data_IF_257013784724
#
_entry.id   IF_257013784724
#
_cell.length_a   1.000
_cell.length_b   1.000
_cell.length_c   1.000
_cell.angle_alpha   90.00
_cell.angle_beta   90.00
_cell.angle_gamma   90.00
#
_symmetry.space_group_name_H-M   'P 1'
#
loop_
_entity.id
_entity.type
_entity.pdbx_description
1 polymer ?
#
# COMPACT_ATOMS: atom_id res chain seq x y z
N UNK A 1 47.75 -5.08 -45.97
CA UNK A 1 47.11 -4.44 -47.64
C UNK A 1 46.32 -3.03 -47.78
N UNK A 2 46.68 -2.21 -47.43
CA UNK A 2 46.30 -1.40 -48.48
C UNK A 2 45.25 -1.00 -49.21
N UNK A 3 44.46 0.30 -49.53
CA UNK A 3 44.93 1.28 -50.02
C UNK A 3 43.58 2.19 -49.53
N UNK A 4 43.79 3.05 -49.23
CA UNK A 4 44.22 4.76 -49.77
C UNK A 4 43.28 5.40 -50.69
N UNK A 5 42.81 6.43 -50.45
CA UNK A 5 42.59 7.46 -51.52
C UNK A 5 41.20 8.26 -51.42
N UNK A 6 41.51 9.56 -50.66
CA UNK A 6 41.66 10.61 -51.19
C UNK A 6 40.81 11.10 -51.68
N UNK A 7 40.65 12.59 -51.16
CA UNK A 7 40.46 13.85 -51.82
C UNK A 7 38.95 14.05 -52.64
N UNK A 8 38.23 15.37 -52.40
CA UNK A 8 38.64 16.37 -52.17
C UNK A 8 37.69 17.72 -52.10
N UNK A 9 37.90 18.34 -51.35
CA UNK A 9 37.22 19.81 -51.45
C UNK A 9 35.95 20.63 -52.21
N UNK A 10 35.01 20.94 -51.91
CA UNK A 10 34.48 22.61 -52.50
C UNK A 10 33.95 22.99 -51.67
N UNK A 11 34.36 24.21 -51.27
CA UNK A 11 33.58 25.47 -51.07
C UNK A 11 32.59 25.95 -51.91
N UNK A 12 31.55 26.54 -51.43
CA UNK A 12 30.83 27.92 -51.57
C UNK A 12 29.72 28.01 -50.12
N UNK A 13 30.22 29.44 -50.45
CA UNK A 13 29.73 30.57 -49.58
C UNK A 13 27.78 30.84 -50.01
N UNK A 14 26.94 30.86 -49.58
CA UNK A 14 26.05 32.16 -49.18
C UNK A 14 24.82 32.37 -48.60
N UNK A 15 25.26 33.21 -47.43
CA UNK A 15 24.43 34.26 -46.93
C UNK A 15 22.64 33.76 -47.14
N UNK A 16 22.07 34.12 -45.99
CA UNK A 16 21.36 35.06 -45.96
C UNK A 16 20.40 34.53 -44.46
N UNK A 17 19.82 35.34 -43.58
CA UNK A 17 18.20 35.68 -42.50
C UNK A 17 17.58 34.66 -42.47
N UNK A 18 17.83 34.27 -41.13
CA UNK A 18 17.05 34.98 -40.15
C UNK A 18 15.36 34.86 -40.34
N UNK A 19 15.22 33.86 -39.15
CA UNK A 19 13.63 34.11 -38.79
C UNK A 19 14.29 32.64 -37.70
N UNK A 20 14.36 33.46 -36.20
CA UNK A 20 13.63 32.53 -34.76
C UNK A 20 12.66 32.51 -34.89
N UNK A 21 12.19 31.12 -34.53
CA UNK A 21 10.99 31.03 -34.49
C UNK A 21 10.49 30.84 -33.07
N UNK A 22 10.31 32.27 -32.12
CA UNK A 22 9.87 32.32 -31.29
C UNK A 22 9.39 30.86 -30.18
N UNK A 23 9.87 30.18 -29.66
CA UNK A 23 9.66 29.33 -28.65
C UNK A 23 8.41 29.74 -27.68
N UNK A 24 7.16 29.33 -27.75
CA UNK A 24 6.29 30.12 -27.24
C UNK A 24 6.71 29.69 -25.82
N UNK A 25 7.60 30.05 -24.55
CA UNK A 25 7.80 29.66 -23.46
C UNK A 25 5.94 30.00 -22.52
N UNK A 26 5.73 28.67 -22.90
CA UNK A 26 4.52 28.31 -21.63
C UNK A 26 5.05 28.74 -20.29
N UNK A 27 5.33 29.73 -19.57
CA UNK A 27 4.96 29.87 -18.20
C UNK A 27 3.83 28.75 -17.72
N UNK A 28 4.48 27.82 -17.04
CA UNK A 28 3.52 26.96 -16.77
C UNK A 28 3.71 27.48 -15.12
N UNK A 29 2.99 28.49 -14.87
CA UNK A 29 2.25 29.02 -13.37
C UNK A 29 1.91 27.44 -12.97
N UNK A 30 2.87 27.39 -11.85
CA UNK A 30 2.37 26.40 -10.54
C UNK A 30 1.25 27.53 -10.47
N UNK A 31 0.23 26.29 -9.68
CA UNK A 31 -0.90 26.88 -9.18
C UNK A 31 -0.51 26.89 -7.59
N UNK A 32 -0.87 28.14 -7.12
CA UNK A 32 -0.73 28.45 -5.31
C UNK A 32 -0.87 27.11 -4.97
N UNK A 33 0.42 26.94 -3.88
CA UNK A 33 0.04 25.13 -2.81
C UNK A 33 -0.70 25.95 -2.11
N UNK A 34 -2.10 25.61 -2.07
CA UNK A 34 -3.26 25.79 -1.20
C UNK A 34 -2.90 24.50 -0.41
N UNK A 35 -2.18 24.75 0.69
CA UNK A 35 -1.76 23.58 2.14
C UNK A 35 -3.28 23.81 2.43
N UNK A 36 -4.13 23.72 2.15
CA UNK A 36 -5.68 23.13 2.47
C UNK A 36 -4.91 21.95 3.76
N UNK A 37 -4.60 22.74 4.90
CA UNK A 37 -4.45 21.53 6.41
C UNK A 37 -6.12 20.94 6.29
N UNK A 38 -6.45 19.69 6.05
CA UNK A 38 -6.88 19.12 5.90
C UNK A 38 -7.52 19.02 7.47
N UNK A 39 -8.24 19.74 8.13
CA UNK A 39 -8.68 19.38 9.18
C UNK A 39 -9.50 18.41 9.44
N UNK A 40 -9.00 16.63 9.97
CA UNK A 40 -10.11 15.84 10.01
C UNK A 40 -10.08 15.43 11.26
N UNK A 41 -10.54 16.37 12.19
CA UNK A 41 -11.44 17.12 13.14
C UNK A 41 -12.93 17.23 12.55
N UNK A 42 -13.95 16.13 13.10
CA UNK A 42 -15.02 16.60 12.64
C UNK A 42 -16.04 16.51 11.62
N UNK A 43 -15.97 15.34 10.44
CA UNK A 43 -17.51 15.17 9.49
C UNK A 43 -17.59 13.92 10.12
N UNK A 44 -18.69 13.91 10.62
CA UNK A 44 -19.85 13.29 10.87
C UNK A 44 -20.36 12.87 9.75
N UNK A 45 -19.89 11.72 8.96
CA UNK A 45 -20.32 11.32 7.32
C UNK A 45 -18.86 11.04 6.34
N UNK A 46 -17.64 11.26 7.04
CA UNK A 46 -16.69 10.57 6.28
C UNK A 46 -16.65 9.15 6.37
N UNK A 47 -16.22 8.85 4.90
CA UNK A 47 -15.27 7.18 4.54
C UNK A 47 -13.82 7.50 5.18
N UNK A 48 -14.72 7.21 6.58
CA UNK A 48 -13.01 6.96 7.58
C UNK A 48 -13.11 5.74 8.15
N UNK A 49 -11.62 4.82 8.29
CA UNK A 49 -12.14 3.96 9.22
C UNK A 49 -12.14 4.65 10.64
N UNK A 50 -12.40 2.92 12.03
CA UNK A 50 -12.25 3.63 13.00
C UNK A 50 -10.50 3.47 13.16
N UNK A 51 -9.80 4.54 14.22
CA UNK A 51 -8.52 4.81 14.22
C UNK A 51 -7.67 4.00 15.31
N UNK A 52 -8.75 3.26 16.44
CA UNK A 52 -8.59 2.04 17.35
C UNK A 52 -7.97 0.66 16.97
N UNK A 53 -8.94 0.79 15.87
CA UNK A 53 -9.42 -0.60 15.22
C UNK A 53 -8.39 -0.92 14.12
N UNK A 54 -7.75 0.31 13.53
CA UNK A 54 -6.56 0.54 12.47
C UNK A 54 -5.32 0.25 13.34
N UNK A 55 -4.88 1.01 14.13
CA UNK A 55 -3.87 0.68 14.93
C UNK A 55 -4.05 -0.55 15.88
N UNK A 56 -5.02 -1.16 16.27
CA UNK A 56 -5.31 -2.87 16.86
C UNK A 56 -4.96 -3.55 15.80
N UNK A 57 -5.12 -3.44 14.58
CA UNK A 57 -5.30 -4.23 13.54
C UNK A 57 -2.85 -4.55 13.29
N UNK A 58 -2.72 -3.29 12.65
CA UNK A 58 -1.27 -2.88 12.97
C UNK A 58 -0.54 -3.77 13.92
N UNK A 59 -0.52 -3.60 14.98
CA UNK A 59 0.11 -4.18 16.30
C UNK A 59 -0.04 -5.57 16.42
N UNK A 60 -1.82 -5.86 16.40
CA UNK A 60 -2.11 -7.52 16.37
C UNK A 60 -1.30 -8.48 14.79
N UNK A 61 -0.85 -7.41 13.93
CA UNK A 61 -0.16 -8.33 12.86
C UNK A 61 1.36 -7.88 13.02
N UNK A 62 1.96 -7.25 13.44
CA UNK A 62 3.17 -6.53 13.47
C UNK A 62 4.54 -7.45 13.37
N UNK A 63 3.84 -8.88 13.47
CA UNK A 63 5.12 -10.60 13.34
C UNK A 63 4.94 -10.83 11.78
N UNK A 64 4.03 -10.29 11.58
CA UNK A 64 3.77 -10.50 10.22
C UNK A 64 4.28 -9.12 8.60
N UNK A 65 4.84 -9.48 7.71
CA UNK A 65 5.46 -8.56 6.51
C UNK A 65 4.48 -7.82 6.36
N UNK A 66 4.25 -6.48 6.10
CA UNK A 66 2.95 -5.82 5.41
C UNK A 66 3.03 -5.73 4.08
N UNK A 67 2.25 -6.52 3.10
CA UNK A 67 2.07 -6.17 1.86
C UNK A 67 1.61 -4.82 1.51
N UNK A 68 0.33 -4.40 1.89
CA UNK A 68 -0.51 -3.42 1.41
C UNK A 68 -1.50 -3.30 2.46
N UNK A 69 -1.19 -1.75 2.70
CA UNK A 69 -2.26 -0.85 3.45
C UNK A 69 -2.52 0.53 2.95
N UNK A 70 -4.12 0.59 3.33
CA UNK A 70 -4.70 1.47 2.75
C UNK A 70 -5.78 2.10 3.86
N UNK A 71 -5.24 3.13 4.58
CA UNK A 71 -6.03 3.38 5.50
C UNK A 71 -7.23 4.37 5.46
N UNK A 72 -7.25 5.15 4.02
CA UNK A 72 -8.69 5.45 3.48
C UNK A 72 -9.48 4.02 3.34
N UNK A 73 -9.37 3.50 2.79
CA UNK A 73 -10.12 1.90 2.11
C UNK A 73 -10.66 0.59 3.49
N UNK A 74 -9.55 1.36 4.47
CA UNK A 74 -9.59 0.71 5.75
C UNK A 74 -9.25 -0.87 5.65
N UNK A 75 -8.29 -1.21 4.53
CA UNK A 75 -7.63 -2.69 4.22
C UNK A 75 -5.68 -2.37 4.50
N UNK A 76 -5.85 -3.89 5.22
CA UNK A 76 -4.27 -4.20 5.99
C UNK A 76 -4.22 -5.87 5.16
N UNK A 77 -3.24 -5.72 4.34
CA UNK A 77 -2.77 -7.38 4.03
C UNK A 77 -1.57 -7.11 4.09
N UNK A 78 -1.49 -8.72 4.65
CA UNK A 78 0.13 -9.09 5.19
C UNK A 78 0.71 -10.24 3.77
N UNK A 79 2.05 -9.99 3.60
CA UNK A 79 2.90 -10.99 2.98
C UNK A 79 2.15 -12.28 3.79
N UNK A 80 2.99 -13.38 2.43
CA UNK A 80 2.86 -14.82 3.36
C UNK A 80 4.06 -14.80 4.79
N UNK A 81 3.34 -15.43 5.89
CA UNK A 81 4.61 -15.66 7.03
C UNK A 81 4.69 -17.18 7.35
N UNK A 82 5.36 -17.92 7.28
CA UNK A 82 5.62 -18.85 7.89
C UNK A 82 6.65 -18.67 9.23
N UNK A 83 6.07 -19.43 10.80
CA UNK A 83 6.36 -19.40 12.00
C UNK A 83 7.53 -20.62 11.71
N UNK A 84 8.18 -20.56 12.62
CA UNK A 84 9.15 -21.79 12.81
C UNK A 84 8.97 -22.92 13.32
N UNK A 85 7.86 -22.91 13.95
CA UNK A 85 7.75 -24.44 14.75
C UNK A 85 6.64 -25.06 13.71
N UNK A 86 5.67 -24.77 12.53
CA UNK A 86 5.76 -25.05 11.12
C UNK A 86 6.24 -24.54 10.03
N UNK A 87 7.30 -24.86 9.63
CA UNK A 87 8.02 -24.19 8.48
C UNK A 87 7.46 -24.73 6.99
N UNK A 88 6.58 -25.83 7.09
CA UNK A 88 5.90 -26.49 5.47
C UNK A 88 4.89 -26.27 5.58
N UNK A 89 4.06 -24.83 6.66
CA UNK A 89 2.86 -23.75 6.55
C UNK A 89 3.27 -22.49 6.10
N UNK A 90 2.04 -21.48 5.12
CA UNK A 90 1.91 -20.49 5.34
C UNK A 90 0.99 -19.87 5.43
N UNK A 91 0.94 -18.84 6.15
CA UNK A 91 -0.57 -17.68 6.64
C UNK A 91 -0.18 -16.53 5.91
N UNK A 92 -1.04 -15.99 5.11
CA UNK A 92 -1.73 -14.65 4.77
C UNK A 92 -2.61 -14.06 5.37
N UNK A 93 -2.84 -12.53 5.99
CA UNK A 93 -4.12 -12.64 6.98
C UNK A 93 -4.45 -11.08 5.88
N UNK A 94 -5.91 -10.83 5.65
CA UNK A 94 -6.73 -9.36 5.07
C UNK A 94 -7.43 -8.88 6.41
N UNK A 95 -7.28 -7.79 6.86
CA UNK A 95 -8.07 -7.06 7.44
C UNK A 95 -8.63 -6.00 6.52
N UNK A 96 -10.07 -6.01 7.34
CA UNK A 96 -10.90 -4.91 6.76
C UNK A 96 -12.01 -4.21 7.75
N UNK A 97 -12.00 -2.72 7.62
CA UNK A 97 -12.45 -2.38 8.59
C UNK A 97 -13.65 -1.49 7.79
N UNK A 98 -14.80 -1.34 8.05
CA UNK A 98 -15.57 -1.31 7.53
C UNK A 98 -16.79 0.29 7.77
N UNK A 99 -16.01 0.46 8.87
CA UNK A 99 -17.21 1.23 9.36
C UNK A 99 -15.97 2.41 10.79
N UNK A 100 -16.12 3.68 10.90
CA UNK A 100 -15.55 4.54 11.73
C UNK A 100 -15.86 4.16 13.23
N UNK A 101 -16.98 3.73 13.39
CA UNK A 101 -16.74 3.32 14.77
C UNK A 101 -16.91 2.42 15.03
N UNK A 102 -16.16 1.85 16.35
CA UNK A 102 -15.83 0.38 17.60
C UNK A 102 -16.91 -0.04 17.43
N UNK A 103 -17.26 -1.45 16.64
CA UNK A 103 -18.05 -2.69 17.01
C UNK A 103 -17.27 -3.46 16.08
N UNK A 104 -18.10 -4.86 16.76
CA UNK A 104 -17.82 -6.24 16.70
C UNK A 104 -17.76 -6.30 14.62
N UNK A 105 -18.64 -5.78 14.12
CA UNK A 105 -19.24 -5.77 12.81
C UNK A 105 -18.61 -4.75 11.63
N UNK A 106 -17.52 -4.17 12.75
CA UNK A 106 -16.92 -2.84 11.55
C UNK A 106 -15.32 -3.65 11.50
N UNK A 107 -15.42 -4.53 11.61
CA UNK A 107 -14.25 -5.48 11.63
C UNK A 107 -14.22 -6.96 10.65
N UNK A 108 -13.84 -7.38 9.89
CA UNK A 108 -13.81 -8.57 9.14
C UNK A 108 -12.05 -8.82 9.12
N UNK A 109 -12.29 -10.13 8.79
CA UNK A 109 -10.84 -11.09 9.02
C UNK A 109 -10.95 -11.99 7.96
N UNK A 110 -9.71 -12.08 6.80
CA UNK A 110 -9.59 -13.09 6.27
C UNK A 110 -8.09 -13.82 6.14
N UNK A 111 -8.13 -15.21 6.66
CA UNK A 111 -6.85 -16.17 6.64
C UNK A 111 -6.96 -16.68 5.57
N UNK A 112 -5.62 -17.01 5.22
CA UNK A 112 -5.29 -17.50 4.46
C UNK A 112 -4.22 -18.60 4.52
N UNK A 113 -4.33 -19.88 4.37
CA UNK A 113 -3.31 -21.09 4.72
C UNK A 113 -2.87 -21.64 3.65
N UNK A 114 -1.57 -21.85 3.11
CA UNK A 114 -0.80 -23.11 2.33
C UNK A 114 0.20 -24.05 2.75
N UNK A 115 0.11 -24.93 2.26
CA UNK A 115 0.60 -26.09 2.72
C UNK A 115 2.05 -26.38 1.65
N UNK A 116 3.09 -26.94 2.20
CA UNK A 116 3.76 -27.60 1.16
C UNK A 116 3.71 -28.92 1.39
N UNK A 117 3.67 -29.03 -0.01
CA UNK A 117 3.30 -30.79 -0.36
C UNK A 117 4.82 -31.11 -0.62
N UNK A 118 4.52 -32.73 -0.79
CA UNK A 118 6.06 -33.40 -0.68
C UNK A 118 6.63 -33.10 -2.36
N UNK A 119 6.01 -32.56 -3.41
CA UNK A 119 6.87 -31.90 -4.68
C UNK A 119 8.03 -30.76 -4.04
N UNK A 120 7.28 -30.29 -2.71
CA UNK A 120 8.48 -28.82 -2.70
C UNK A 120 7.37 -27.80 -3.03
N UNK A 121 5.67 -28.11 -3.49
CA UNK A 121 4.85 -26.86 -3.97
C UNK A 121 3.94 -26.44 -2.87
N UNK A 122 3.60 -24.97 -3.19
CA UNK A 122 2.64 -24.44 -2.10
C UNK A 122 1.25 -25.22 -2.53
N UNK A 123 0.11 -25.38 -1.59
CA UNK A 123 -1.10 -25.75 -2.10
C UNK A 123 -2.03 -25.21 -0.95
N UNK A 124 -3.49 -24.37 -1.56
CA UNK A 124 -4.06 -24.27 -0.71
C UNK A 124 -4.62 -25.15 0.38
N UNK A 125 -4.80 -24.42 1.72
CA UNK A 125 -5.50 -25.66 2.52
C UNK A 125 -6.36 -24.93 3.52
N UNK A 126 -7.07 -25.60 4.17
CA UNK A 126 -8.50 -25.30 5.03
C UNK A 126 -8.03 -24.55 6.39
N UNK A 127 -8.48 -23.42 6.78
CA UNK A 127 -8.23 -22.57 7.90
C UNK A 127 -9.42 -23.12 9.01
N UNK A 128 -9.11 -23.00 10.34
CA UNK A 128 -10.10 -23.32 11.43
C UNK A 128 -11.15 -21.93 11.68
N UNK A 129 -11.84 -22.00 11.28
CA UNK A 129 -13.07 -20.78 11.96
C UNK A 129 -12.57 -20.23 13.28
N UNK A 130 -11.81 -21.13 14.18
CA UNK A 130 -11.80 -20.80 15.31
C UNK A 130 -10.54 -19.63 15.29
N UNK A 131 -9.89 -19.63 14.25
CA UNK A 131 -8.39 -18.89 14.56
C UNK A 131 -8.86 -17.24 13.76
N UNK A 132 -10.12 -17.73 12.34
CA UNK A 132 -10.30 -16.46 12.11
C UNK A 132 -11.23 -15.45 13.55
N UNK A 133 -11.46 -16.31 14.61
CA UNK A 133 -12.46 -15.63 15.17
C UNK A 133 -11.43 -15.33 16.22
N UNK A 134 -10.52 -16.03 16.45
CA UNK A 134 -10.09 -15.43 18.18
C UNK A 134 -9.15 -14.49 17.34
N UNK A 135 -8.62 -14.08 15.71
CA UNK A 135 -8.07 -12.91 15.68
C UNK A 135 -8.30 -11.67 15.85
N UNK A 136 -9.81 -12.17 15.38
CA UNK A 136 -11.60 -10.91 15.27
C UNK A 136 -11.07 -10.33 16.63
N UNK A 137 -11.71 -11.48 17.81
CA UNK A 137 -12.14 -10.58 19.02
C UNK A 137 -10.16 -10.39 19.51
N UNK A 138 -8.92 -10.64 19.35
CA UNK A 138 -7.84 -10.06 19.80
C UNK A 138 -7.63 -8.23 19.05
N UNK A 139 -8.06 -8.26 17.74
CA UNK A 139 -8.14 -7.23 17.49
C UNK A 139 -9.28 -5.99 18.23
N UNK A 140 -10.25 -6.96 18.29
CA UNK A 140 -11.44 -6.34 18.89
C UNK A 140 -11.07 -5.39 20.45
N UNK A 141 -10.63 -6.59 21.35
CA UNK A 141 -10.03 -6.22 22.40
C UNK A 141 -9.04 -5.39 22.68
N UNK A 142 -8.26 -5.53 21.92
CA UNK A 142 -7.04 -4.64 21.93
C UNK A 142 -7.21 -3.26 21.18
N UNK A 143 -8.64 -2.87 20.54
CA UNK A 143 -9.17 -1.47 20.20
C UNK A 143 -9.91 -1.04 20.94
N UNK A 144 -10.22 -1.64 21.80
CA UNK A 144 -10.92 -1.41 23.14
C UNK A 144 -10.41 -0.89 24.31
N UNK A 145 -8.98 -1.25 24.49
CA UNK A 145 -8.16 -1.20 25.62
C UNK A 145 -7.27 0.19 24.88
N UNK A 146 -6.70 0.45 23.68
CA UNK A 146 -6.85 1.59 23.24
C UNK A 146 -7.14 3.23 23.59
N UNK A 147 -8.96 2.36 23.65
CA UNK A 147 -10.15 3.52 23.15
C UNK A 147 -9.71 4.36 24.61
N UNK A 148 -9.89 3.03 25.99
CA UNK A 148 -9.71 3.46 26.89
C UNK A 148 -8.52 4.14 27.53
N UNK A 149 -7.24 3.55 26.80
CA UNK A 149 -6.30 4.59 27.41
C UNK A 149 -6.31 6.18 26.90
N UNK A 150 -6.84 5.92 25.71
CA UNK A 150 -7.07 7.34 25.67
C UNK A 150 -7.98 8.13 25.90
N UNK A 151 -8.91 7.65 27.00
CA UNK A 151 -9.90 8.91 27.84
C UNK A 151 -11.29 8.92 27.00
N UNK A 152 -11.41 7.99 25.76
CA UNK A 152 -12.92 8.15 25.00
C UNK A 152 -13.43 7.05 25.40
#
# INVERSE_FOLDING_TARGET
MMSKYLCVAAALLLTACGSDPEKPTVAIEAPPASTKTVDVSDKKGGVGVNAYLWRASLEALSFMPMDQTDPFGGTIKTGWHTAAATPNERLRVAVFILDSRLRADALRVSVFKEVKGSSGNWAEATVDPETVTKLENLILNKARALKIQAGD
#
